data_IF_640157306888
#
_entry.id   IF_640157306888
#
_cell.length_a   1.000
_cell.length_b   1.000
_cell.length_c   1.000
_cell.angle_alpha   90.00
_cell.angle_beta   90.00
_cell.angle_gamma   90.00
#
_symmetry.space_group_name_H-M   'P 1'
#
loop_
_entity.id
_entity.type
_entity.pdbx_description
1 polymer ?
#
# COMPACT_ATOMS: atom_id res chain seq x y z
N UNK A 1 -22.37 9.55 -28.07
CA UNK A 1 -21.29 9.48 -27.63
C UNK A 1 -21.47 9.91 -26.17
N UNK A 2 -21.09 8.41 -25.07
CA UNK A 2 -21.06 8.45 -24.12
C UNK A 2 -20.01 9.22 -23.52
N UNK A 3 -20.58 10.75 -22.63
CA UNK A 3 -19.45 11.85 -22.28
C UNK A 3 -18.29 11.19 -21.71
N UNK A 4 -17.38 11.52 -21.57
CA UNK A 4 -16.39 10.32 -21.15
C UNK A 4 -16.38 11.03 -19.22
N UNK A 5 -16.67 10.09 -18.37
CA UNK A 5 -16.66 10.50 -17.23
C UNK A 5 -16.16 11.33 -15.98
N UNK A 6 -14.83 11.63 -17.28
CA UNK A 6 -13.58 12.29 -16.16
C UNK A 6 -13.33 13.99 -17.14
N UNK A 7 -14.16 13.81 -18.24
CA UNK A 7 -14.11 15.17 -19.01
C UNK A 7 -14.90 16.16 -18.56
N UNK A 8 -14.65 16.60 -17.09
CA UNK A 8 -15.22 17.77 -16.51
C UNK A 8 -14.52 18.88 -16.21
N UNK A 9 -14.57 20.21 -17.03
CA UNK A 9 -13.50 21.39 -16.88
C UNK A 9 -13.70 22.14 -15.58
N UNK A 10 -15.06 21.71 -14.36
CA UNK A 10 -14.74 22.74 -13.51
C UNK A 10 -13.65 21.46 -12.24
N UNK A 11 -13.85 19.97 -12.42
CA UNK A 11 -13.38 19.43 -11.43
C UNK A 11 -11.64 19.00 -12.15
N UNK A 12 -11.51 19.28 -13.71
CA UNK A 12 -10.15 19.52 -14.23
C UNK A 12 -9.65 20.82 -13.14
N UNK A 13 -10.36 21.95 -13.43
CA UNK A 13 -9.30 23.21 -12.86
C UNK A 13 -9.32 22.61 -11.45
N UNK A 14 -10.04 22.02 -10.33
CA UNK A 14 -9.72 21.92 -9.16
C UNK A 14 -8.36 20.91 -8.66
N UNK A 15 -9.01 19.99 -9.84
CA UNK A 15 -7.39 18.97 -10.04
C UNK A 15 -6.04 19.58 -10.43
N UNK A 16 -6.09 20.83 -11.40
CA UNK A 16 -4.87 21.17 -11.22
C UNK A 16 -4.60 22.28 -10.47
N UNK A 17 -5.22 22.86 -9.54
CA UNK A 17 -5.18 23.49 -8.26
C UNK A 17 -4.49 22.44 -7.30
N UNK A 18 -5.01 21.41 -7.19
CA UNK A 18 -4.81 20.21 -6.29
C UNK A 18 -3.16 20.01 -6.05
N UNK A 19 -2.74 19.84 -7.39
CA UNK A 19 -1.63 18.71 -8.07
C UNK A 19 -0.60 20.66 -7.68
N UNK A 20 -0.51 21.54 -7.71
CA UNK A 20 -0.13 23.12 -7.70
C UNK A 20 -0.04 22.64 -6.17
N UNK A 21 -0.92 22.74 -5.37
CA UNK A 21 -0.33 22.85 -4.01
C UNK A 21 0.19 21.41 -3.40
N UNK A 22 0.05 20.67 -3.69
CA UNK A 22 0.84 19.23 -3.54
C UNK A 22 2.27 19.64 -4.33
N UNK A 23 2.55 20.15 -5.51
CA UNK A 23 4.23 20.49 -5.78
C UNK A 23 4.50 21.17 -4.77
N UNK A 24 3.85 22.67 -4.85
CA UNK A 24 4.32 23.41 -4.08
C UNK A 24 4.92 22.91 -2.28
N UNK A 25 4.01 21.49 -1.75
CA UNK A 25 4.71 20.95 -0.98
C UNK A 25 6.14 20.61 -0.87
N UNK A 26 6.49 19.93 -2.19
CA UNK A 26 7.68 19.53 -2.27
C UNK A 26 9.34 20.10 -2.15
N UNK A 27 8.40 21.59 -3.23
CA UNK A 27 9.45 22.70 -2.72
C UNK A 27 10.33 23.04 -1.58
N UNK A 28 8.60 22.96 -0.85
CA UNK A 28 9.05 24.45 0.38
C UNK A 28 9.73 23.16 1.49
N UNK A 29 9.09 21.89 1.63
CA UNK A 29 9.57 20.62 2.15
C UNK A 29 11.24 20.89 1.52
N UNK A 30 11.37 20.22 0.68
CA UNK A 30 13.50 20.65 0.48
C UNK A 30 13.64 21.36 0.86
N UNK A 31 13.31 22.62 0.08
CA UNK A 31 14.27 24.22 0.46
C UNK A 31 14.58 24.54 2.78
N UNK A 32 13.26 24.00 3.18
CA UNK A 32 13.75 23.87 4.52
C UNK A 32 14.47 22.95 4.65
N UNK A 33 14.24 21.37 4.57
CA UNK A 33 15.60 20.79 4.84
C UNK A 33 16.87 20.46 4.09
N UNK A 34 17.06 21.55 3.07
CA UNK A 34 18.71 22.03 2.78
C UNK A 34 19.13 23.08 4.01
N UNK A 35 18.66 23.60 4.54
CA UNK A 35 19.54 24.17 5.60
C UNK A 35 19.55 23.54 7.00
N UNK A 36 19.01 22.33 7.31
CA UNK A 36 19.25 21.22 8.38
C UNK A 36 20.00 20.17 8.24
N UNK A 37 21.54 20.60 8.45
CA UNK A 37 22.58 19.40 8.10
C UNK A 37 22.58 18.52 9.36
N UNK A 38 21.88 16.96 9.40
CA UNK A 38 22.28 16.35 10.31
C UNK A 38 21.18 15.79 11.02
N UNK A 39 19.59 15.99 10.13
CA UNK A 39 18.86 15.17 10.48
C UNK A 39 18.80 13.59 10.42
N UNK A 40 17.76 12.83 10.96
CA UNK A 40 17.76 11.31 11.09
C UNK A 40 16.24 11.39 10.31
N UNK A 41 16.55 10.03 9.62
CA UNK A 41 15.01 9.75 9.00
C UNK A 41 14.10 10.20 9.56
N UNK A 42 13.68 9.75 10.95
CA UNK A 42 13.23 9.52 11.74
C UNK A 42 12.85 11.45 12.25
N UNK A 43 13.58 12.09 11.95
CA UNK A 43 13.10 13.44 12.64
C UNK A 43 12.52 14.61 11.38
N UNK A 44 12.65 13.98 9.93
CA UNK A 44 12.15 13.67 8.94
C UNK A 44 10.89 13.57 8.33
N UNK A 45 10.24 12.40 9.11
CA UNK A 45 8.92 12.01 8.75
C UNK A 45 8.03 12.78 9.47
N UNK A 46 7.94 12.99 10.90
CA UNK A 46 6.84 13.77 11.15
C UNK A 46 6.36 15.17 10.54
N UNK A 47 8.01 16.03 10.66
CA UNK A 47 7.27 17.24 10.24
C UNK A 47 6.99 17.38 8.66
N UNK A 48 7.34 16.57 7.78
CA UNK A 48 6.84 16.22 6.85
C UNK A 48 5.54 16.13 6.20
N UNK A 49 5.13 14.93 7.07
CA UNK A 49 3.58 14.88 7.72
C UNK A 49 2.97 15.78 7.74
N UNK A 50 3.56 16.46 9.06
CA UNK A 50 2.38 17.91 9.73
C UNK A 50 1.98 18.65 8.81
N UNK A 51 3.23 19.18 7.86
CA UNK A 51 3.12 20.06 6.93
C UNK A 51 2.41 19.49 5.87
N UNK A 52 2.51 18.55 5.44
CA UNK A 52 1.54 17.99 4.29
C UNK A 52 0.20 18.03 4.95
N UNK A 53 0.15 17.99 6.12
CA UNK A 53 -1.60 18.10 6.33
C UNK A 53 -2.04 19.61 6.44
N UNK A 54 -1.22 20.17 6.63
CA UNK A 54 -1.17 21.64 6.65
C UNK A 54 -1.81 22.10 5.38
N UNK A 55 -0.97 21.82 4.12
CA UNK A 55 -1.18 22.21 3.17
C UNK A 55 -2.68 21.69 2.46
N UNK A 56 -2.84 20.33 2.96
CA UNK A 56 -4.33 20.06 2.38
C UNK A 56 -5.33 20.93 3.02
N UNK A 57 -5.20 21.18 4.36
CA UNK A 57 -6.31 21.82 4.89
C UNK A 57 -6.23 23.15 4.34
N UNK A 58 -5.27 24.06 3.78
CA UNK A 58 -4.98 25.25 3.32
C UNK A 58 -6.01 24.88 1.87
N UNK A 59 -5.55 23.63 1.03
CA UNK A 59 -6.05 23.51 -0.08
C UNK A 59 -7.45 23.49 -0.03
N UNK A 60 -8.22 23.45 1.03
CA UNK A 60 -9.66 23.29 1.55
C UNK A 60 -9.90 24.23 1.40
N UNK A 61 -9.23 24.95 1.87
CA UNK A 61 -10.10 26.77 2.37
C UNK A 61 -10.08 27.42 0.85
N UNK A 62 -9.18 27.20 -0.11
CA UNK A 62 -8.89 27.93 -1.30
C UNK A 62 -10.18 27.72 -2.03
N UNK A 63 -10.22 28.93 -2.68
CA UNK A 63 -11.65 29.09 -3.84
C UNK A 63 -11.55 28.20 -4.95
N UNK A 64 -12.76 27.34 -5.12
CA UNK A 64 -13.43 26.69 -5.85
C UNK A 64 -13.28 27.19 -6.96
N UNK A 65 -13.33 26.51 -8.40
CA UNK A 65 -13.44 27.07 -9.70
C UNK A 65 -15.46 27.50 -9.95
N UNK A 66 -15.84 26.83 -8.71
CA UNK A 66 -17.13 27.76 -8.58
C UNK A 66 -17.35 29.08 -7.70
N UNK A 67 -17.67 30.40 -8.42
CA UNK A 67 -17.86 31.34 -7.57
C UNK A 67 -18.35 30.95 -6.63
N UNK A 68 -17.88 31.53 -5.12
CA UNK A 68 -18.50 31.84 -4.14
C UNK A 68 -18.56 30.41 -2.93
N UNK A 69 -17.07 29.71 -3.29
CA UNK A 69 -17.26 28.60 -2.24
C UNK A 69 -15.92 28.32 -2.52
N UNK A 70 -15.12 27.90 -0.94
CA UNK A 70 -13.82 27.05 -0.96
C UNK A 70 -14.09 25.58 -1.69
N UNK A 71 -12.78 25.17 -1.94
CA UNK A 71 -12.86 23.81 -2.33
C UNK A 71 -13.20 22.01 -1.58
N UNK A 72 -13.38 22.76 -0.35
CA UNK A 72 -14.00 21.86 0.53
C UNK A 72 -15.89 21.70 0.67
N UNK A 73 -16.23 23.36 0.43
CA UNK A 73 -17.97 23.43 0.21
C UNK A 73 -18.17 22.98 -1.09
N UNK A 74 -16.99 23.31 -2.05
CA UNK A 74 -17.44 22.58 -3.34
C UNK A 74 -17.88 21.18 -3.47
N UNK A 75 -16.63 20.29 -2.93
CA UNK A 75 -16.87 18.86 -2.84
C UNK A 75 -18.28 18.53 -1.89
N UNK A 76 -18.45 19.21 -1.00
CA UNK A 76 -19.06 18.45 0.33
C UNK A 76 -20.47 19.06 0.18
N UNK A 77 -20.64 19.71 -1.22
CA UNK A 77 -22.25 19.64 -1.87
C UNK A 77 -22.33 18.97 -3.11
N UNK A 78 -21.85 17.58 -3.55
CA UNK A 78 -22.08 16.81 -4.76
C UNK A 78 -22.76 15.70 -4.03
N UNK A 79 -24.06 15.63 -3.80
CA UNK A 79 -25.15 15.05 -3.36
C UNK A 79 -25.59 13.55 -4.42
N UNK A 80 -25.09 14.11 -5.75
CA UNK A 80 -25.24 12.59 -6.68
C UNK A 80 -23.94 11.76 -6.79
N UNK A 81 -24.46 10.61 -6.66
CA UNK A 81 -23.15 9.85 -7.09
C UNK A 81 -22.68 9.84 -8.22
N UNK A 82 -23.01 9.96 -9.40
CA UNK A 82 -22.24 9.69 -10.78
C UNK A 82 -21.26 11.46 -10.59
N UNK A 83 -21.89 12.46 -10.47
CA UNK A 83 -20.92 13.53 -10.48
C UNK A 83 -20.07 13.29 -9.07
N UNK A 84 -20.00 12.32 -7.54
CA UNK A 84 -18.71 12.11 -7.06
C UNK A 84 -17.70 11.10 -7.79
N UNK A 85 -18.48 10.18 -8.72
CA UNK A 85 -17.73 9.26 -9.41
C UNK A 85 -16.60 10.30 -10.54
N UNK A 86 -17.36 10.84 -11.00
CA UNK A 86 -16.76 11.52 -12.57
C UNK A 86 -15.77 12.75 -11.71
N UNK A 87 -16.05 13.23 -10.13
CA UNK A 87 -14.39 14.27 -9.95
C UNK A 87 -13.57 13.24 -9.48
N UNK A 88 -13.76 12.07 -8.49
CA UNK A 88 -12.68 11.12 -8.79
C UNK A 88 -11.88 10.38 -9.82
N UNK A 89 -12.64 10.06 -10.63
CA UNK A 89 -12.03 10.06 -12.30
C UNK A 89 -11.47 11.02 -13.18
N UNK A 90 -11.84 11.94 -12.92
CA UNK A 90 -11.01 13.23 -13.18
C UNK A 90 -9.76 13.60 -12.85
N UNK A 91 -9.99 13.37 -11.00
CA UNK A 91 -8.67 13.54 -10.40
C UNK A 91 -7.79 12.29 -10.40
N UNK A 92 -8.11 11.13 -11.17
CA UNK A 92 -7.20 9.99 -11.26
C UNK A 92 -6.25 10.17 -12.51
N UNK A 93 -7.42 10.88 -13.99
CA UNK A 93 -6.47 11.02 -15.14
C UNK A 93 -5.72 12.82 -14.98
N UNK A 94 -6.15 13.54 -14.17
CA UNK A 94 -4.98 14.60 -14.41
C UNK A 94 -4.44 15.02 -12.91
N UNK A 95 -4.25 14.05 -12.27
CA UNK A 95 -3.73 14.08 -10.97
C UNK A 95 -2.92 13.47 -10.90
N UNK A 96 -1.70 13.83 -10.54
CA UNK A 96 -0.04 13.47 -10.68
C UNK A 96 -0.33 12.94 -8.86
N UNK A 97 -1.18 13.20 -7.83
CA UNK A 97 -0.68 12.72 -6.56
C UNK A 97 -2.54 11.74 -6.41
N UNK A 98 -2.05 11.02 -5.14
CA UNK A 98 -3.36 10.25 -4.82
C UNK A 98 -4.99 11.27 -4.64
N UNK A 99 -6.33 10.66 -5.15
CA UNK A 99 -6.92 11.65 -5.20
C UNK A 99 -7.36 11.81 -3.28
N UNK A 100 -7.29 13.61 -3.29
CA UNK A 100 -7.73 14.23 -1.80
C UNK A 100 -8.76 13.39 -0.36
N UNK A 101 -7.98 12.77 0.07
CA UNK A 101 -9.53 12.44 1.14
C UNK A 101 -10.65 12.92 1.44
N UNK A 102 -11.03 14.08 0.97
CA UNK A 102 -12.04 14.92 1.12
C UNK A 102 -13.46 13.86 0.04
N UNK A 103 -12.79 14.30 -1.14
CA UNK A 103 -13.08 12.65 -2.37
C UNK A 103 -14.00 11.49 -2.13
N UNK A 104 -12.17 11.21 -1.53
CA UNK A 104 -12.92 9.63 -0.55
C UNK A 104 -13.80 9.66 0.10
N UNK A 105 -13.73 10.65 1.35
CA UNK A 105 -15.18 10.77 2.12
C UNK A 105 -16.03 11.24 1.87
N UNK A 106 -16.59 11.64 0.31
CA UNK A 106 -17.50 11.92 -0.37
C UNK A 106 -18.17 10.74 -0.97
N UNK A 107 -17.09 10.02 -1.23
CA UNK A 107 -17.56 8.55 -2.41
C UNK A 107 -18.03 7.62 -0.97
N UNK A 108 -17.87 7.49 0.12
CA UNK A 108 -17.98 6.64 1.50
C UNK A 108 -19.42 6.98 2.07
N UNK A 109 -20.10 8.27 1.82
CA UNK A 109 -20.96 8.63 1.81
C UNK A 109 -22.17 7.61 1.63
N UNK A 110 -22.05 7.24 0.08
CA UNK A 110 -22.64 6.53 -0.99
C UNK A 110 -22.71 5.34 -0.61
N UNK A 111 -21.76 4.70 0.44
CA UNK A 111 -21.58 3.48 1.00
C UNK A 111 -21.27 2.26 -0.17
N UNK A 112 -22.10 0.71 -0.30
CA UNK A 112 -22.04 0.30 -1.38
C UNK A 112 -22.53 0.49 -2.57
N UNK A 113 -22.99 1.66 -2.65
CA UNK A 113 -23.21 2.02 -4.21
C UNK A 113 -22.48 2.87 -5.22
N UNK A 114 -20.94 3.37 -4.08
CA UNK A 114 -20.29 3.98 -4.87
C UNK A 114 -18.97 2.76 -5.26
N UNK A 115 -18.78 1.62 -3.95
CA UNK A 115 -17.66 0.61 -4.82
C UNK A 115 -18.23 0.12 -5.85
N UNK A 116 -19.70 0.09 -5.71
CA UNK A 116 -20.07 -0.99 -7.23
C UNK A 116 -20.14 0.17 -8.36
N UNK A 117 -20.13 1.02 -7.86
CA UNK A 117 -20.25 2.10 -9.26
C UNK A 117 -18.42 2.25 -9.89
N UNK A 118 -17.37 2.45 -8.87
CA UNK A 118 -15.69 2.01 -8.94
C UNK A 118 -15.76 1.19 -9.59
N UNK A 119 -16.19 -0.06 -9.62
CA UNK A 119 -15.70 -1.68 -9.33
C UNK A 119 -16.53 -1.52 -10.98
N UNK A 120 -17.57 -0.85 -11.54
CA UNK A 120 -17.96 -0.72 -12.85
C UNK A 120 -17.15 -0.27 -13.58
N UNK A 121 -16.53 1.28 -13.24
CA UNK A 121 -15.84 1.67 -14.04
C UNK A 121 -14.05 0.32 -14.45
N UNK A 122 -13.87 0.05 -13.39
CA UNK A 122 -12.73 -0.63 -13.49
C UNK A 122 -13.08 -2.18 -14.16
N UNK A 123 -14.22 -3.00 -14.22
CA UNK A 123 -14.41 -3.14 -15.23
C UNK A 123 -14.66 -2.98 -16.27
N UNK A 124 -14.72 -1.68 -17.02
CA UNK A 124 -14.72 -1.20 -18.45
C UNK A 124 -13.72 -0.97 -18.92
N UNK A 125 -12.68 -0.55 -17.43
CA UNK A 125 -11.17 -0.06 -18.54
C UNK A 125 -10.63 -1.43 -18.88
N UNK A 126 -9.48 -0.91 -20.34
CA UNK A 126 -8.43 -2.15 -21.03
C UNK A 126 -7.95 -2.36 -19.67
N UNK A 127 -7.30 -3.32 -19.14
CA UNK A 127 -6.11 -3.30 -18.75
C UNK A 127 -5.00 -3.92 -19.28
N UNK A 128 -4.52 -3.87 -20.11
CA UNK A 128 -3.60 -3.97 -21.42
C UNK A 128 -2.71 -2.84 -21.56
N UNK A 129 -1.52 -2.69 -21.13
CA UNK A 129 -0.31 -2.18 -21.28
C UNK A 129 -0.26 -1.16 -22.71
N UNK A 130 -0.44 0.09 -22.83
CA UNK A 130 -0.58 0.76 -24.55
C UNK A 130 1.13 0.14 -24.58
N UNK A 131 0.97 0.27 -26.14
CA UNK A 131 2.20 -0.17 -26.63
C UNK A 131 2.69 1.18 -26.95
N UNK A 132 2.64 2.05 -26.74
CA UNK A 132 3.22 3.31 -25.89
C UNK A 132 3.74 3.08 -24.71
N UNK A 133 5.19 2.23 -24.82
CA UNK A 133 5.43 1.77 -23.49
C UNK A 133 5.86 2.90 -22.92
N UNK A 134 5.55 3.21 -21.47
CA UNK A 134 5.70 4.30 -21.11
C UNK A 134 7.56 4.62 -20.61
N UNK A 135 8.16 5.35 -21.19
CA UNK A 135 9.18 5.22 -21.18
C UNK A 135 10.03 5.52 -19.21
N UNK A 136 9.01 5.35 -18.45
CA UNK A 136 9.05 6.01 -17.22
C UNK A 136 9.52 4.05 -16.13
N UNK A 137 10.36 3.88 -16.44
CA UNK A 137 11.67 2.31 -15.92
C UNK A 137 11.15 2.66 -14.45
N UNK A 138 9.88 2.24 -13.53
CA UNK A 138 9.77 2.85 -12.04
C UNK A 138 11.20 1.71 -11.43
N UNK A 139 11.98 1.12 -12.33
CA UNK A 139 12.83 -0.20 -11.51
C UNK A 139 14.06 1.27 -11.34
N UNK A 140 14.26 2.50 -12.19
CA UNK A 140 15.24 3.23 -11.78
C UNK A 140 15.38 3.82 -10.85
N UNK A 141 13.71 4.33 -10.27
CA UNK A 141 13.49 5.36 -9.55
C UNK A 141 13.70 4.48 -8.06
N UNK A 142 13.72 3.20 -7.69
CA UNK A 142 14.05 2.36 -6.87
C UNK A 142 15.61 1.71 -6.73
N UNK A 143 15.99 1.44 -8.31
CA UNK A 143 17.30 0.81 -7.79
C UNK A 143 18.37 2.25 -7.67
N UNK A 144 17.79 3.34 -7.81
CA UNK A 144 19.01 4.51 -7.58
C UNK A 144 18.98 5.07 -5.71
N UNK A 145 17.99 4.19 -5.05
CA UNK A 145 17.78 4.12 -3.25
C UNK A 145 19.21 3.70 -3.36
N UNK A 146 20.29 3.70 -3.17
CA UNK A 146 21.64 3.13 -2.23
C UNK A 146 21.43 3.40 -1.02
N UNK A 147 20.96 2.31 0.15
CA UNK A 147 20.75 2.34 1.08
C UNK A 147 22.31 2.79 1.70
N UNK A 148 22.76 4.19 1.93
CA UNK A 148 23.99 4.45 3.04
C UNK A 148 23.51 3.76 4.07
N UNK A 149 24.49 2.58 4.01
CA UNK A 149 24.93 1.45 5.28
C UNK A 149 25.66 2.64 6.35
N UNK A 150 24.33 2.74 7.31
CA UNK A 150 24.61 3.14 8.50
C UNK A 150 25.82 2.61 8.68
N UNK A 151 27.28 3.07 9.61
CA UNK A 151 27.95 2.62 9.86
C UNK A 151 27.71 1.94 11.49
N UNK A 152 26.70 0.80 11.67
CA UNK A 152 26.75 0.39 13.19
C UNK A 152 28.40 0.11 13.26
N UNK A 153 28.98 0.50 14.20
CA UNK A 153 30.27 0.66 15.28
C UNK A 153 29.71 -0.40 16.39
N UNK A 154 29.63 -1.10 16.10
CA UNK A 154 29.11 -2.31 17.15
C UNK A 154 29.86 -2.05 18.40
N UNK A 155 29.41 -1.24 19.45
CA UNK A 155 30.44 -1.34 20.72
C UNK A 155 29.81 -2.43 21.55
N UNK A 156 30.74 -3.19 21.29
CA UNK A 156 30.10 -4.22 22.79
C UNK A 156 30.57 -3.56 24.16
N UNK A 157 29.46 -3.64 24.65
CA UNK A 157 29.47 -3.44 26.36
C UNK A 157 29.84 -4.36 26.78
N UNK A 158 30.63 -5.20 27.40
CA UNK A 158 30.82 -5.83 28.62
C UNK A 158 29.78 -5.58 29.93
N UNK A 159 28.49 -6.33 29.93
CA UNK A 159 27.83 -6.26 30.79
C UNK A 159 28.32 -7.24 31.83
N UNK A 160 29.20 -6.59 33.29
CA UNK A 160 30.06 -7.10 34.35
C UNK A 160 28.66 -7.06 35.37
N UNK A 161 28.54 -8.47 35.66
CA UNK A 161 27.47 -8.80 36.43
C UNK A 161 27.13 -8.34 37.64
N UNK A 162 26.08 -8.52 37.87
CA UNK A 162 24.90 -7.96 39.30
C UNK A 162 23.73 -9.23 39.45
N UNK A 163 24.01 -9.69 40.05
CA UNK A 163 23.05 -10.99 40.70
C UNK A 163 21.89 -10.33 40.83
N UNK A 164 20.65 -10.71 39.97
CA UNK A 164 19.49 -10.80 40.07
C UNK A 164 18.77 -11.91 41.49
N UNK A 165 18.88 -11.72 42.40
CA UNK A 165 17.74 -12.42 43.51
C UNK A 165 16.46 -12.73 43.44
N UNK A 166 15.87 -13.80 42.82
CA UNK A 166 14.32 -13.99 42.78
C UNK A 166 14.00 -15.40 43.24
N UNK A 167 13.87 -15.88 44.21
CA UNK A 167 13.37 -17.51 44.72
C UNK A 167 12.23 -18.01 44.03
N UNK A 168 13.22 -18.76 44.09
CA UNK A 168 12.15 -20.21 43.01
C UNK A 168 10.94 -20.69 44.02
N UNK A 169 10.00 -20.73 43.18
CA UNK A 169 8.43 -21.28 43.60
C UNK A 169 8.35 -22.31 42.42
N UNK A 170 7.94 -23.66 43.90
CA UNK A 170 8.13 -24.89 43.53
C UNK A 170 6.55 -25.15 42.30
N UNK A 171 6.73 -26.42 41.95
CA UNK A 171 5.56 -27.23 41.60
C UNK A 171 4.56 -27.90 42.08
N UNK A 172 3.72 -28.50 41.52
CA UNK A 172 2.51 -29.51 41.84
C UNK A 172 1.10 -28.99 41.98
N UNK A 173 0.36 -29.92 42.20
CA UNK A 173 -0.17 -30.39 41.07
C UNK A 173 -1.72 -30.75 41.45
N UNK A 174 -2.29 -31.53 40.68
CA UNK A 174 -3.57 -32.21 40.70
C UNK A 174 -5.01 -31.45 40.57
N UNK A 175 -5.89 -31.94 39.79
CA UNK A 175 -6.94 -32.75 39.49
C UNK A 175 -8.59 -32.19 40.60
N UNK A 176 -9.74 -31.28 39.85
CA UNK A 176 -11.16 -32.36 40.31
C UNK A 176 -12.22 -31.82 39.04
N UNK A 177 -12.28 -32.91 38.67
CA UNK A 177 -14.04 -32.31 37.60
C UNK A 177 -14.89 -32.37 38.84
N UNK A 178 -15.93 -31.24 38.75
CA UNK A 178 -17.46 -31.43 38.47
C UNK A 178 -18.63 -30.61 38.20
N UNK A 179 -19.46 -30.50 36.47
CA UNK A 179 -21.12 -30.79 37.09
C UNK A 179 -21.48 -29.20 37.72
N UNK A 180 -22.30 -28.50 36.19
CA UNK A 180 -23.41 -28.20 35.96
C UNK A 180 -24.48 -27.46 37.39
N UNK A 181 -24.97 -26.73 37.05
CA UNK A 181 -26.16 -26.07 37.37
C UNK A 181 -26.28 -24.60 35.95
N UNK A 182 -27.26 -24.26 35.87
CA UNK A 182 -28.78 -23.34 34.82
C UNK A 182 -28.48 -22.17 36.11
N UNK A 183 -28.96 -20.94 35.81
CA UNK A 183 -29.99 -20.10 35.94
C UNK A 183 -29.97 -18.46 35.25
N UNK A 184 -31.20 -18.53 34.50
CA UNK A 184 -31.07 -16.98 33.60
C UNK A 184 -31.99 -16.28 35.06
N UNK A 185 -32.29 -14.93 34.59
CA UNK A 185 -31.58 -14.03 35.07
C UNK A 185 -32.60 -13.29 35.96
N UNK A 186 -32.24 -11.95 36.47
CA UNK A 186 -33.01 -11.24 37.70
C UNK A 186 -32.35 -9.94 37.31
N UNK A 187 -33.18 -8.47 37.53
CA UNK A 187 -32.77 -7.31 37.46
C UNK A 187 -32.37 -6.71 38.66
N UNK A 188 -31.52 -5.79 38.44
CA UNK A 188 -32.24 -4.47 38.94
C UNK A 188 -30.95 -3.01 38.53
N UNK A 189 -31.76 -2.05 38.44
CA UNK A 189 -31.09 -0.88 38.00
C UNK A 189 -30.25 -0.36 39.36
N UNK A 190 -29.37 -0.03 38.91
CA UNK A 190 -28.44 0.90 40.01
C UNK A 190 -27.95 2.45 39.64
N UNK A 191 -28.30 3.18 40.11
CA UNK A 191 -28.06 4.62 39.48
C UNK A 191 -26.23 5.12 39.36
N UNK A 192 -26.19 5.90 38.70
CA UNK A 192 -24.94 7.45 39.36
C UNK A 192 -24.02 7.26 39.70
N UNK A 193 -22.66 7.75 38.96
CA UNK A 193 -22.01 8.45 39.32
C UNK A 193 -21.16 9.08 38.29
N UNK A 194 -20.88 10.82 38.22
CA UNK A 194 -20.05 11.33 37.49
C UNK A 194 -18.80 11.14 37.53
N UNK A 195 -18.55 11.08 36.40
CA UNK A 195 -17.01 11.50 35.96
C UNK A 195 -17.13 12.23 35.04
N UNK A 196 -16.23 13.49 35.59
CA UNK A 196 -15.47 14.19 34.54
C UNK A 196 -14.18 13.85 33.82
N UNK A 197 -13.97 14.52 32.70
CA UNK A 197 -12.72 14.25 31.95
C UNK A 197 -11.67 14.96 32.39
N UNK A 198 -10.81 14.49 32.61
CA UNK A 198 -9.57 15.51 32.68
C UNK A 198 -9.06 16.45 31.96
N UNK A 199 -8.55 17.70 32.46
CA UNK A 199 -8.10 18.96 31.28
C UNK A 199 -6.79 17.80 30.77
N UNK A 200 -6.89 17.83 29.84
CA UNK A 200 -5.51 17.69 29.04
C UNK A 200 -4.83 18.92 28.51
N UNK A 201 -3.62 19.57 29.51
CA UNK A 201 -3.12 20.49 29.34
C UNK A 201 -2.24 20.33 27.79
N UNK A 202 -3.20 20.90 26.60
CA UNK A 202 -2.29 21.19 25.85
C UNK A 202 -1.32 22.51 25.91
N UNK A 203 -0.17 22.23 25.85
CA UNK A 203 0.78 23.33 26.02
C UNK A 203 0.38 23.84 24.74
N UNK A 204 0.20 25.91 24.58
CA UNK A 204 0.37 26.38 23.84
C UNK A 204 1.68 26.51 23.33
N UNK A 205 2.24 26.36 21.94
CA UNK A 205 2.96 26.64 21.04
C UNK A 205 2.77 27.64 20.58
N UNK A 206 3.39 28.51 20.96
CA UNK A 206 3.19 30.02 20.37
C UNK A 206 3.70 29.75 18.67
N UNK A 207 3.18 30.19 18.11
CA UNK A 207 3.38 31.04 16.86
C UNK A 207 4.82 31.39 16.38
N UNK A 208 5.14 30.45 15.55
CA UNK A 208 6.02 30.17 14.31
C UNK A 208 5.19 30.84 13.39
N UNK A 209 4.91 32.30 13.87
CA UNK A 209 5.09 33.32 12.46
C UNK A 209 6.47 32.81 11.21
N UNK A 210 6.68 32.17 10.67
CA UNK A 210 6.79 32.53 9.59
C UNK A 210 6.89 33.41 8.46
N UNK A 211 7.28 35.03 8.23
CA UNK A 211 6.50 35.33 7.08
C UNK A 211 6.71 34.48 5.82
N UNK A 212 5.99 34.30 5.55
CA UNK A 212 5.32 33.61 4.41
C UNK A 212 6.01 35.47 3.34
N UNK A 213 7.27 34.66 2.70
CA UNK A 213 7.87 35.77 1.88
C UNK A 213 6.65 35.36 0.57
N UNK A 214 6.01 36.41 -0.32
CA UNK A 214 5.16 36.20 -1.40
C UNK A 214 6.30 36.12 -2.61
N UNK A 215 7.25 35.20 -2.55
CA UNK A 215 7.76 34.79 -4.13
C UNK A 215 6.49 34.21 -4.44
N UNK A 216 5.79 35.17 -5.21
CA UNK A 216 4.95 34.93 -6.36
C UNK A 216 5.92 34.17 -7.68
N UNK A 217 6.16 33.33 -7.57
CA UNK A 217 6.45 32.21 -8.64
C UNK A 217 5.80 32.17 -9.46
N UNK A 218 5.35 33.15 -10.24
CA UNK A 218 4.59 32.88 -11.82
C UNK A 218 5.19 31.78 -12.33
N UNK A 219 4.12 30.67 -11.80
CA UNK A 219 4.01 29.00 -12.90
C UNK A 219 3.77 29.74 -13.83
N UNK A 220 3.98 30.72 -15.34
CA UNK A 220 4.02 30.06 -16.43
C UNK A 220 2.64 29.31 -16.43
N UNK A 221 1.86 29.13 -16.83
CA UNK A 221 0.38 28.16 -17.20
C UNK A 221 0.78 28.02 -18.63
N UNK A 222 1.71 27.84 -19.14
CA UNK A 222 1.90 27.15 -20.10
C UNK A 222 1.45 25.92 -20.11
N UNK A 223 0.60 25.41 -21.26
CA UNK A 223 -0.35 24.72 -21.73
C UNK A 223 -0.05 23.37 -20.89
N UNK A 224 -0.11 22.78 -19.42
CA UNK A 224 0.32 21.40 -19.60
C UNK A 224 -0.03 20.47 -20.89
N UNK A 225 0.05 19.96 -21.48
CA UNK A 225 0.10 19.07 -22.30
C UNK A 225 -0.56 17.56 -21.43
N UNK A 226 -1.89 17.42 -21.25
CA UNK A 226 -2.47 15.94 -20.36
C UNK A 226 -2.59 15.18 -22.04
N UNK A 227 -2.47 15.06 -22.91
CA UNK A 227 -2.75 14.21 -24.06
C UNK A 227 -2.07 12.74 -23.52
N UNK A 228 -0.87 12.61 -22.86
CA UNK A 228 -0.23 11.15 -22.60
C UNK A 228 -1.24 10.79 -21.41
N UNK A 229 -1.88 11.79 -20.76
CA UNK A 229 -2.65 11.50 -19.18
C UNK A 229 -4.14 10.60 -20.04
N UNK A 230 -4.71 11.44 -20.92
CA UNK A 230 -6.27 11.43 -21.40
C UNK A 230 -6.36 9.95 -22.26
N UNK A 231 -5.19 9.76 -23.05
CA UNK A 231 -4.73 8.39 -23.91
C UNK A 231 -4.34 6.95 -23.02
N UNK A 232 -4.36 7.10 -21.85
CA UNK A 232 -4.17 6.32 -20.59
C UNK A 232 -5.15 6.48 -19.44
N UNK A 233 -6.41 7.47 -20.02
CA UNK A 233 -7.66 7.98 -18.87
C UNK A 233 -8.02 6.11 -18.52
N UNK A 234 -8.42 5.64 -19.35
CA UNK A 234 -8.56 3.89 -18.51
C UNK A 234 -8.26 3.10 -17.50
N UNK A 235 -7.13 3.03 -18.01
CA UNK A 235 -5.76 2.55 -16.66
C UNK A 235 -5.85 3.53 -15.37
N UNK A 236 -5.72 4.52 -15.57
CA UNK A 236 -5.63 5.36 -14.10
C UNK A 236 -6.56 5.52 -13.60
N UNK A 237 -7.81 5.37 -14.28
CA UNK A 237 -8.98 5.54 -13.51
C UNK A 237 -9.50 4.01 -12.49
N UNK A 238 -9.33 3.18 -13.61
CA UNK A 238 -8.81 1.67 -12.86
C UNK A 238 -8.21 1.23 -12.01
N UNK A 239 -6.69 1.93 -11.77
CA UNK A 239 -5.86 2.09 -10.89
C UNK A 239 -5.72 2.68 -9.43
N UNK A 240 -6.31 3.84 -9.75
CA UNK A 240 -6.89 5.14 -8.71
C UNK A 240 -7.68 4.15 -7.57
N UNK A 241 -9.36 3.76 -8.65
CA UNK A 241 -10.41 3.36 -8.29
C UNK A 241 -9.92 2.10 -7.38
N UNK A 242 -8.90 1.09 -7.83
CA UNK A 242 -8.88 -0.22 -7.15
C UNK A 242 -8.45 0.13 -5.90
N UNK A 243 -7.41 1.59 -5.93
CA UNK A 243 -6.96 1.99 -4.52
C UNK A 243 -7.50 2.21 -3.24
N UNK A 244 -8.72 3.04 -4.06
CA UNK A 244 -9.74 3.80 -3.20
C UNK A 244 -10.50 2.38 -2.52
N UNK A 245 -10.58 1.29 -3.28
CA UNK A 245 -11.44 0.49 -2.56
C UNK A 245 -10.94 -0.99 -1.96
N UNK A 246 -9.33 -0.21 -1.89
CA UNK A 246 -8.62 -1.33 -1.36
C UNK A 246 -8.78 -1.89 0.63
N UNK A 247 -10.31 -2.31 0.89
CA UNK A 247 -10.40 -2.65 2.33
C UNK A 247 -11.12 -4.02 2.19
N UNK A 248 -11.35 -4.59 3.60
CA UNK A 248 -11.63 -5.81 3.89
C UNK A 248 -13.16 -6.26 3.38
N UNK A 249 -13.53 -5.01 3.66
CA UNK A 249 -15.23 -5.20 2.81
C UNK A 249 -15.18 -5.10 0.99
N UNK A 250 -14.51 -4.84 0.32
CA UNK A 250 -14.37 -5.36 -0.55
C UNK A 250 -14.23 -6.55 -1.31
N UNK A 251 -14.01 -7.47 -0.53
CA UNK A 251 -14.13 -8.77 -0.39
C UNK A 251 -14.87 -9.28 -1.77
N UNK A 252 -16.24 -8.81 -1.97
CA UNK A 252 -17.10 -9.31 -3.20
C UNK A 252 -16.82 -9.62 -4.27
N UNK A 253 -15.64 -8.65 -4.69
CA UNK A 253 -14.93 -8.21 -6.09
C UNK A 253 -13.62 -9.12 -6.07
N UNK A 254 -13.31 -9.29 -5.43
CA UNK A 254 -12.00 -9.87 -5.49
C UNK A 254 -11.73 -11.23 -6.76
N UNK A 255 -12.91 -12.20 -6.75
CA UNK A 255 -12.76 -13.11 -7.98
C UNK A 255 -12.97 -12.18 -9.48
N UNK A 256 -13.58 -11.21 -9.08
CA UNK A 256 -13.83 -10.46 -10.74
C UNK A 256 -12.88 -9.46 -11.41
N UNK A 257 -11.77 -9.06 -9.73
CA UNK A 257 -10.81 -8.09 -10.11
C UNK A 257 -9.34 -9.18 -10.49
N UNK A 258 -9.46 -10.11 -9.63
CA UNK A 258 -8.65 -11.92 -10.57
C UNK A 258 -8.81 -12.22 -11.32
N UNK A 259 -9.45 -12.54 -12.05
CA UNK A 259 -9.88 -13.21 -13.09
C UNK A 259 -9.91 -12.29 -14.47
N UNK A 260 -10.22 -11.18 -14.34
CA UNK A 260 -10.27 -9.77 -15.03
C UNK A 260 -8.44 -9.57 -15.31
N UNK A 261 -7.80 -9.84 -14.14
CA UNK A 261 -6.25 -9.15 -14.40
C UNK A 261 -5.62 -10.70 -14.89
N UNK A 262 -5.84 -11.95 -14.75
CA UNK A 262 -5.49 -13.53 -15.44
C UNK A 262 -6.36 -13.51 -16.93
N UNK A 263 -7.05 -12.59 -17.66
CA UNK A 263 -7.54 -12.77 -18.85
C UNK A 263 -6.85 -11.42 -19.76
N UNK A 264 -5.80 -11.10 -18.86
CA UNK A 264 -5.01 -9.27 -19.60
C UNK A 264 -3.91 -10.23 -20.06
N UNK A 265 -3.10 -9.99 -21.20
CA UNK A 265 -2.21 -10.75 -21.61
C UNK A 265 -1.00 -10.32 -21.17
N UNK A 266 -0.95 -8.42 -21.03
CA UNK A 266 0.08 -7.86 -20.87
C UNK A 266 -0.46 -6.71 -20.28
N UNK A 267 -0.71 -7.00 -18.49
CA UNK A 267 -1.49 -5.73 -17.94
C UNK A 267 -0.56 -4.76 -17.37
N UNK A 268 -1.04 -3.21 -17.68
CA UNK A 268 -0.34 -2.46 -17.22
C UNK A 268 -0.07 -2.23 -16.14
N UNK A 269 1.20 -1.26 -15.66
CA UNK A 269 1.66 -1.66 -14.58
C UNK A 269 1.22 -0.73 -13.34
N UNK A 270 0.99 0.12 -13.55
CA UNK A 270 -0.12 0.93 -12.17
C UNK A 270 -1.20 0.29 -12.29
N UNK A 271 -1.75 -0.50 -12.73
CA UNK A 271 -3.15 -1.88 -12.73
C UNK A 271 -2.35 -2.74 -12.32
N UNK A 272 -1.26 -3.52 -12.49
CA UNK A 272 -0.70 -4.60 -11.40
C UNK A 272 -0.35 -3.92 -9.75
N UNK A 273 0.06 -2.56 -10.30
CA UNK A 273 0.56 -2.38 -8.58
C UNK A 273 -0.57 -1.85 -7.49
N UNK A 274 -1.94 -1.38 -8.24
CA UNK A 274 -3.05 -1.75 -8.13
C UNK A 274 -3.77 -2.66 -7.58
N UNK A 275 -3.87 -3.43 -7.98
CA UNK A 275 -4.55 -4.97 -7.76
C UNK A 275 -3.54 -5.51 -6.91
N UNK A 276 -1.85 -5.14 -6.69
CA UNK A 276 -1.43 -5.86 -5.69
C UNK A 276 -1.89 -5.48 -4.32
N UNK A 277 -2.50 -3.85 -4.06
CA UNK A 277 -2.82 -3.28 -2.85
C UNK A 277 -4.04 -3.45 -2.88
N UNK A 278 -4.92 -3.86 -3.65
CA UNK A 278 -5.85 -4.76 -3.50
C UNK A 278 -5.96 -5.61 -2.50
N UNK A 279 -5.31 -6.62 -3.08
CA UNK A 279 -5.54 -7.81 -2.94
C UNK A 279 -4.61 -8.30 -1.51
N UNK A 280 -3.52 -7.26 -0.84
CA UNK A 280 -3.17 -7.51 0.13
C UNK A 280 -4.32 -7.11 1.07
N UNK A 281 -4.94 -5.88 0.64
CA UNK A 281 -5.88 -4.97 1.49
C UNK A 281 -6.84 -5.95 2.16
N UNK A 282 -7.48 -6.70 0.61
CA UNK A 282 -8.86 -7.79 1.16
C UNK A 282 -8.16 -8.80 1.58
N UNK A 283 -7.21 -9.88 1.56
CA UNK A 283 -6.99 -11.01 1.31
C UNK A 283 -7.12 -11.18 3.13
N UNK A 284 -7.02 -10.38 3.94
CA UNK A 284 -7.03 -10.28 4.89
C UNK A 284 -8.20 -10.74 5.69
N UNK A 285 -9.09 -10.83 4.93
CA UNK A 285 -10.59 -11.59 5.06
C UNK A 285 -10.92 -12.71 4.52
N UNK A 286 -10.03 -12.91 3.71
CA UNK A 286 -10.37 -14.45 2.47
C UNK A 286 -9.45 -15.09 2.31
N UNK A 287 -8.17 -15.11 3.01
CA UNK A 287 -7.06 -16.23 2.17
C UNK A 287 -7.74 -17.35 1.44
N UNK A 288 -8.33 -18.05 1.90
CA UNK A 288 -9.04 -19.44 1.54
C UNK A 288 -9.55 -19.49 0.11
N UNK A 289 -10.11 -18.08 -0.32
CA UNK A 289 -10.61 -18.32 -2.06
C UNK A 289 -9.22 -18.19 -3.21
N UNK A 290 -8.24 -17.43 -2.38
CA UNK A 290 -6.85 -17.08 -2.63
C UNK A 290 -6.23 -18.20 -3.17
N UNK A 291 -5.83 -19.10 -1.99
CA UNK A 291 -5.46 -20.20 -1.92
C UNK A 291 -5.92 -21.31 -2.72
N UNK A 292 -7.46 -21.72 -2.72
CA UNK A 292 -7.99 -22.62 -3.52
C UNK A 292 -7.34 -22.08 -5.18
N UNK A 293 -7.64 -20.95 -5.49
CA UNK A 293 -7.53 -20.22 -6.48
C UNK A 293 -6.37 -20.31 -7.62
N UNK A 294 -4.86 -20.31 -6.91
CA UNK A 294 -3.53 -20.38 -7.03
C UNK A 294 -3.65 -22.06 -6.95
N UNK A 295 -3.92 -23.00 -6.12
CA UNK A 295 -3.80 -24.22 -6.57
C UNK A 295 -4.63 -24.86 -7.64
N UNK A 296 -5.91 -24.48 -8.32
CA UNK A 296 -6.44 -24.81 -9.00
C UNK A 296 -5.75 -24.20 -10.54
N UNK A 297 -4.84 -22.56 -10.47
CA UNK A 297 -4.22 -22.54 -11.64
C UNK A 297 -2.70 -23.02 -11.94
N UNK A 298 -2.00 -23.47 -10.71
CA UNK A 298 -1.28 -24.62 -10.86
C UNK A 298 -1.34 -25.51 -11.68
N UNK A 299 -2.29 -26.17 -11.44
CA UNK A 299 -2.59 -27.65 -11.79
C UNK A 299 -3.48 -27.79 -13.31
N UNK A 300 -3.98 -26.22 -13.57
CA UNK A 300 -4.95 -26.15 -14.66
C UNK A 300 -4.47 -25.17 -15.80
N UNK A 301 -3.80 -24.08 -15.59
CA UNK A 301 -3.46 -23.23 -15.87
C UNK A 301 -1.82 -22.90 -16.39
N UNK A 302 -1.24 -23.88 -17.08
CA UNK A 302 0.74 -23.43 -17.58
C UNK A 302 0.35 -22.26 -17.99
N UNK A 303 -0.25 -21.34 -19.08
CA UNK A 303 -0.17 -20.01 -19.61
C UNK A 303 -0.11 -18.64 -18.55
N UNK A 304 -0.26 -19.14 -17.34
CA UNK A 304 0.04 -18.16 -15.90
C UNK A 304 1.24 -18.49 -15.31
N UNK A 305 2.16 -19.23 -15.63
CA UNK A 305 3.32 -19.33 -15.17
C UNK A 305 4.55 -18.19 -14.97
N UNK A 306 4.26 -17.45 -16.41
CA UNK A 306 5.02 -16.00 -16.43
C UNK A 306 4.33 -15.20 -16.32
N UNK A 307 2.96 -14.72 -15.70
CA UNK A 307 1.67 -14.11 -15.89
C UNK A 307 1.88 -13.86 -14.78
N UNK A 308 1.99 -12.03 -14.51
CA UNK A 308 2.07 -11.45 -13.08
C UNK A 308 0.78 -11.93 -12.23
N UNK A 309 -0.30 -11.88 -12.54
CA UNK A 309 -1.57 -12.41 -11.51
C UNK A 309 -1.17 -13.32 -10.83
N UNK A 310 0.01 -14.83 -11.13
CA UNK A 310 0.54 -15.35 -10.67
C UNK A 310 1.19 -15.12 -9.26
N UNK A 311 2.21 -14.03 -9.40
CA UNK A 311 3.01 -13.43 -8.16
C UNK A 311 2.16 -12.67 -7.38
N UNK A 312 1.11 -12.07 -8.08
CA UNK A 312 -0.27 -10.93 -6.78
C UNK A 312 -0.74 -11.72 -6.49
N UNK A 313 -1.21 -13.00 -6.55
CA UNK A 313 -2.25 -13.62 -5.83
C UNK A 313 -0.99 -14.04 -4.57
N UNK A 314 0.25 -15.14 -4.74
CA UNK A 314 1.04 -15.91 -4.13
C UNK A 314 1.45 -14.29 -3.06
N UNK A 315 1.56 -13.25 -3.52
CA UNK A 315 1.54 -12.33 -2.44
C UNK A 315 0.94 -11.41 -1.58
N UNK A 316 -0.49 -11.70 -2.31
CA UNK A 316 -1.29 -11.46 -1.29
C UNK A 316 -1.67 -12.59 -0.28
N UNK A 317 -1.58 -13.59 -0.86
CA UNK A 317 -1.15 -14.94 0.44
C UNK A 317 -0.26 -15.08 1.33
N UNK A 318 0.76 -14.55 0.83
CA UNK A 318 1.70 -14.53 1.64
C UNK A 318 1.65 -13.16 2.77
N UNK A 319 1.02 -12.35 2.82
CA UNK A 319 0.63 -11.06 3.52
C UNK A 319 -0.55 -11.26 4.47
N UNK A 320 -1.41 -12.35 3.92
CA UNK A 320 -2.60 -12.52 4.23
C UNK A 320 -2.49 -12.82 6.24
N UNK A 321 -3.66 -12.31 6.91
CA UNK A 321 -3.40 -13.23 8.30
C UNK A 321 -3.90 -14.44 8.16
N UNK A 322 -3.20 -15.27 8.22
CA UNK A 322 -3.52 -16.90 8.41
C UNK A 322 -3.58 -17.54 9.63
N UNK A 323 -5.08 -17.38 10.08
CA UNK A 323 -5.68 -18.07 11.57
C UNK A 323 -5.51 -19.73 11.56
N UNK A 324 -5.41 -20.18 10.32
CA UNK A 324 -5.38 -22.11 10.32
C UNK A 324 -3.52 -22.57 9.80
N UNK A 325 -3.69 -23.71 9.28
CA UNK A 325 -3.08 -24.40 8.86
C UNK A 325 -1.97 -23.79 8.07
N UNK A 326 -0.56 -22.86 8.82
CA UNK A 326 0.85 -22.91 8.13
C UNK A 326 1.43 -23.69 7.31
N UNK A 327 1.33 -24.91 7.53
CA UNK A 327 1.71 -25.54 6.80
C UNK A 327 1.24 -25.95 5.20
N UNK A 328 0.13 -25.99 5.54
CA UNK A 328 -0.95 -25.77 4.09
C UNK A 328 -0.82 -24.92 3.21
N UNK A 329 -0.59 -23.47 3.20
CA UNK A 329 -0.46 -22.26 3.08
C UNK A 329 1.20 -21.92 2.13
N UNK A 330 1.99 -22.97 3.11
CA UNK A 330 3.77 -22.77 2.77
C UNK A 330 3.49 -24.15 2.17
N UNK A 331 2.83 -25.04 1.97
CA UNK A 331 3.01 -25.89 0.88
C UNK A 331 2.41 -25.86 -0.62
N UNK A 332 1.60 -24.86 -0.68
CA UNK A 332 0.61 -24.47 -1.57
C UNK A 332 1.82 -22.78 -2.50
N UNK A 333 2.43 -22.29 -1.47
CA UNK A 333 3.09 -21.15 -1.79
C UNK A 333 4.74 -21.76 -2.56
N UNK A 334 5.07 -23.33 -1.52
CA UNK A 334 6.11 -24.35 -2.69
C UNK A 334 5.91 -24.25 -4.14
N UNK A 335 4.45 -24.97 -4.05
CA UNK A 335 3.87 -25.09 -5.56
C UNK A 335 4.17 -23.87 -6.12
N UNK A 336 3.65 -22.80 -5.94
CA UNK A 336 4.03 -21.58 -6.42
C UNK A 336 4.81 -21.22 -7.14
N UNK A 337 5.89 -20.97 -6.00
CA UNK A 337 7.37 -20.65 -6.37
C UNK A 337 7.59 -21.42 -7.57
N UNK A 338 7.56 -23.20 -7.41
CA UNK A 338 8.13 -23.64 -8.70
C UNK A 338 7.04 -23.69 -9.98
N UNK A 339 5.79 -23.22 -10.23
CA UNK A 339 5.27 -22.85 -11.47
C UNK A 339 5.81 -21.65 -11.74
N UNK A 340 5.88 -20.43 -10.98
CA UNK A 340 5.97 -19.15 -11.55
C UNK A 340 7.62 -19.54 -12.66
N UNK A 341 7.65 -18.41 -13.58
CA UNK A 341 9.29 -18.25 -14.15
C UNK A 341 9.79 -17.69 -13.61
N UNK A 342 9.31 -16.52 -13.39
CA UNK A 342 10.17 -15.55 -12.11
C UNK A 342 10.66 -15.82 -10.66
N UNK A 343 11.45 -16.53 -10.42
CA UNK A 343 11.66 -16.96 -9.48
C UNK A 343 12.37 -16.32 -8.12
N UNK A 344 12.71 -14.85 -8.34
CA UNK A 344 12.91 -13.72 -7.89
C UNK A 344 11.88 -13.36 -7.15
N UNK A 345 10.42 -12.99 -7.63
CA UNK A 345 9.48 -12.88 -7.44
C UNK A 345 8.50 -13.81 -6.12
N UNK A 346 8.91 -15.68 -6.54
CA UNK A 346 8.68 -16.44 -5.59
C UNK A 346 9.28 -16.24 -4.14
N UNK A 347 10.81 -16.66 -4.15
CA UNK A 347 11.39 -16.48 -3.11
C UNK A 347 11.05 -15.44 -2.23
N UNK A 348 10.91 -13.89 -2.52
CA UNK A 348 10.28 -12.62 -1.89
C UNK A 348 8.73 -13.16 -1.21
N UNK A 349 7.89 -13.72 -1.76
CA UNK A 349 6.59 -13.82 -1.28
C UNK A 349 7.10 -15.08 -0.47
N UNK A 350 8.14 -16.10 -0.26
CA UNK A 350 7.88 -17.05 0.64
C UNK A 350 8.95 -16.58 1.83
N UNK A 351 9.42 -15.69 1.80
CA UNK A 351 10.08 -14.51 2.53
C UNK A 351 9.05 -13.13 3.56
N UNK A 352 8.30 -13.14 2.55
CA UNK A 352 7.25 -12.48 3.20
C UNK A 352 6.42 -13.04 3.74
N UNK A 353 6.19 -14.33 3.67
CA UNK A 353 4.89 -15.11 4.42
C UNK A 353 5.54 -15.85 5.96
N UNK A 354 7.05 -15.36 5.90
CA UNK A 354 7.62 -15.47 7.11
C UNK A 354 8.13 -16.54 7.87
N UNK A 355 7.71 -18.10 7.26
CA UNK A 355 7.84 -19.59 7.89
C UNK A 355 9.47 -19.88 7.56
N UNK A 356 9.48 -20.23 8.92
CA UNK A 356 11.11 -20.34 8.71
C UNK A 356 11.30 -21.54 7.90
N UNK A 357 10.60 -22.35 7.93
CA UNK A 357 10.61 -23.98 6.88
C UNK A 357 10.99 -24.00 5.61
N UNK A 358 10.42 -22.31 4.67
CA UNK A 358 10.65 -21.80 3.72
C UNK A 358 12.61 -21.90 3.37
N UNK A 359 13.44 -21.37 4.44
CA UNK A 359 14.37 -21.31 4.64
C UNK A 359 15.45 -22.45 4.04
N UNK A 360 15.38 -23.76 4.37
CA UNK A 360 16.14 -25.10 3.40
C UNK A 360 15.95 -25.28 2.45
N UNK A 361 14.41 -25.03 1.83
CA UNK A 361 14.24 -24.95 0.52
C UNK A 361 15.15 -23.28 -0.41
N UNK A 362 14.56 -22.41 0.10
CA UNK A 362 15.34 -21.45 -0.24
C UNK A 362 17.28 -21.55 -1.10
N UNK A 363 17.31 -22.11 0.57
CA UNK A 363 19.05 -22.03 0.26
C UNK A 363 19.46 -22.76 -0.59
N UNK A 364 18.54 -24.61 -0.64
CA UNK A 364 19.22 -25.48 -1.47
C UNK A 364 18.67 -24.88 -2.66
N UNK A 365 17.57 -24.60 -2.99
CA UNK A 365 17.40 -23.96 -4.26
C UNK A 365 18.13 -22.48 -5.02
N UNK A 366 18.74 -21.83 -4.29
CA UNK A 366 19.73 -20.70 -4.58
C UNK A 366 21.15 -21.35 -4.80
N UNK A 367 21.29 -22.15 -4.17
CA UNK A 367 23.07 -23.22 -4.08
C UNK A 367 23.00 -23.89 -5.61
N UNK A 368 21.98 -24.40 -6.06
CA UNK A 368 21.90 -25.33 -6.93
C UNK A 368 21.98 -24.43 -8.56
N UNK A 369 21.14 -23.25 -8.39
CA UNK A 369 20.93 -22.54 -9.48
C UNK A 369 21.95 -21.25 -9.55
N UNK A 370 22.72 -21.30 -8.71
CA UNK A 370 24.03 -20.12 -8.12
C UNK A 370 24.41 -20.15 -9.19
N UNK A 371 25.28 -20.68 -10.33
CA UNK A 371 25.65 -20.20 -11.57
C UNK A 371 24.40 -20.17 -12.87
N UNK A 372 23.49 -20.14 -12.33
CA UNK A 372 22.42 -19.66 -13.79
C UNK A 372 21.90 -18.29 -14.10
N UNK A 373 21.34 -18.00 -12.42
CA UNK A 373 21.03 -16.58 -12.25
C UNK A 373 21.76 -15.57 -12.60
N UNK A 374 20.47 -14.77 -12.84
CA UNK A 374 21.16 -13.10 -12.93
C UNK A 374 21.25 -12.25 -11.93
N UNK A 375 21.81 -11.12 -11.63
CA UNK A 375 22.40 -10.30 -10.71
C UNK A 375 21.05 -9.99 -9.71
N UNK A 376 20.43 -9.82 -10.27
CA UNK A 376 18.72 -9.18 -9.72
C UNK A 376 17.84 -10.23 -9.02
N UNK A 377 18.01 -11.39 -9.51
CA UNK A 377 17.43 -12.85 -8.58
C UNK A 377 18.44 -12.84 -8.06
N UNK A 378 19.56 -13.02 -8.21
CA UNK A 378 20.46 -13.72 -7.28
C UNK A 378 20.56 -12.57 -5.35
N UNK A 379 20.09 -11.11 -6.13
CA UNK A 379 20.20 -10.24 -5.14
C UNK A 379 18.43 -10.39 -3.74
N UNK A 380 17.84 -11.00 -4.71
CA UNK A 380 16.16 -11.23 -3.82
C UNK A 380 16.61 -12.57 -3.52
N UNK A 381 17.16 -13.70 -4.03
CA UNK A 381 17.12 -14.64 -3.01
C UNK A 381 17.97 -14.44 -1.75
N UNK A 382 18.86 -13.49 -1.98
CA UNK A 382 20.13 -13.44 -0.50
C UNK A 382 19.09 -12.26 0.37
N UNK A 383 18.01 -11.48 -0.12
CA UNK A 383 17.57 -10.80 1.10
C UNK A 383 16.21 -11.74 1.34
N UNK A 384 16.06 -12.78 0.66
CA UNK A 384 14.85 -13.36 1.20
C UNK A 384 15.48 -14.54 2.51
N UNK A 385 16.97 -15.30 2.24
CA UNK A 385 17.28 -15.96 2.97
C UNK A 385 17.47 -14.86 4.44
N UNK A 386 17.77 -14.12 4.10
CA UNK A 386 18.03 -13.03 5.25
C UNK A 386 17.18 -12.31 6.19
N UNK A 387 16.04 -12.36 5.15
CA UNK A 387 14.74 -12.12 5.85
C UNK A 387 14.01 -13.08 6.72
N UNK A 388 14.49 -14.39 6.40
CA UNK A 388 14.18 -15.95 7.10
C UNK A 388 15.32 -15.89 8.80
N UNK A 389 16.11 -14.96 8.43
CA UNK A 389 16.69 -14.95 9.44
C UNK A 389 18.25 -16.23 9.16
N UNK A 390 18.36 -16.21 7.75
CA UNK A 390 19.52 -17.16 7.16
C UNK A 390 20.84 -16.37 6.91
N UNK A 391 21.94 -16.55 6.94
CA UNK A 391 23.46 -16.19 6.22
C UNK A 391 23.62 -16.52 4.95
N UNK A 392 23.80 -15.52 4.08
CA UNK A 392 24.26 -15.87 2.68
C UNK A 392 25.58 -15.06 2.60
N UNK A 393 27.32 -16.10 2.70
CA UNK A 393 27.84 -15.33 2.46
C UNK A 393 28.16 -14.65 1.34
N UNK A 394 29.08 -13.25 1.50
CA UNK A 394 29.48 -12.23 0.67
C UNK A 394 30.23 -12.67 -0.12
N UNK A 395 31.23 -14.06 0.31
CA UNK A 395 31.92 -14.72 -0.99
C UNK A 395 31.24 -15.48 -1.54
N UNK A 396 29.91 -15.98 -1.62
CA UNK A 396 29.45 -16.93 -2.80
C UNK A 396 28.69 -15.70 -3.69
N UNK A 397 29.14 -13.99 -3.55
CA UNK A 397 28.52 -13.26 -4.38
C UNK A 397 29.34 -13.99 -5.71
N UNK A 398 28.55 -14.57 -7.00
CA UNK A 398 29.21 -15.17 -8.28
C UNK A 398 30.43 -13.65 -9.00
N UNK A 399 31.79 -14.13 -9.16
CA UNK A 399 32.37 -13.18 -9.39
C UNK A 399 32.19 -13.00 -10.57
N UNK A 400 31.75 -13.17 -11.54
CA UNK A 400 30.89 -13.24 -13.34
C UNK A 400 30.07 -11.78 -13.02
N UNK A 401 29.40 -11.28 -12.06
CA UNK A 401 28.68 -9.72 -11.26
C UNK A 401 29.59 -8.66 -11.55
N UNK A 402 30.67 -8.97 -11.58
CA UNK A 402 32.08 -7.70 -11.54
C UNK A 402 32.69 -8.10 -13.06
#
# INVERSE_FOLDING_TARGET
MSDAIWDNKQYRELTISWNQAMCGRFENVFSQLRDMEGLSEKDLSEPVFKHSLDLIKRWYQEPSPKAGLNNAEFISRIDDLKEMVSLAATMSVYGEMVVPDLVIKGLEKFGENSRDAMVREIMRADFEASEEASEFDLTDYFSNITIIKGNFQEQEKEATGKPCGIPSCARQSDDAETAVANLEPDSAETEKQDGQPADEDIAEYENLNVAASDSETVYNSDQTDFSSCESQAPQRIAASFLTIIADPSALVYLPFIVEKLAATNKPDLAIQEAVATFLVATSYNSPEWLLEWLDNTIDNREDLSDHPVTYLVMNAIARAHHMGDHSQVLGILLRGFDFLADKASGASCLASFGDLRALPFLKSWFLIHQQQMDEKTWHEFALAIRRLGGKVDPADHPTRFH
#
